data_IF_430891530193
#
_entry.id   IF_430891530193
#
_cell.length_a   1.000
_cell.length_b   1.000
_cell.length_c   1.000
_cell.angle_alpha   90.00
_cell.angle_beta   90.00
_cell.angle_gamma   90.00
#
_symmetry.space_group_name_H-M   'P 1'
#
loop_
_entity.id
_entity.type
_entity.pdbx_description
1 polymer ?
#
# COMPACT_ATOMS: atom_id res chain seq x y z
N UNK A 1 -16.14 2.42 4.88
CA UNK A 1 -16.01 1.25 4.23
C UNK A 1 -14.78 0.36 4.90
N UNK A 2 -15.49 -1.17 5.55
CA UNK A 2 -14.12 -1.63 5.92
C UNK A 2 -13.01 -2.36 5.26
N UNK A 3 -12.61 -2.46 5.94
CA UNK A 3 -10.58 -2.98 4.92
C UNK A 3 -11.01 -4.64 4.78
N UNK A 4 -11.47 -5.44 5.49
CA UNK A 4 -11.83 -6.63 5.12
C UNK A 4 -12.90 -6.87 4.45
N UNK A 5 -13.74 -6.48 3.76
CA UNK A 5 -14.77 -5.83 2.75
C UNK A 5 -14.00 -6.49 1.54
N UNK A 6 -12.79 -5.49 1.16
CA UNK A 6 -11.56 -5.92 0.06
C UNK A 6 -11.63 -7.47 -0.64
N UNK A 7 -11.44 -8.12 0.88
CA UNK A 7 -10.75 -9.27 0.52
C UNK A 7 -12.07 -10.51 1.25
N UNK A 8 -13.28 -10.29 1.08
CA UNK A 8 -14.33 -11.31 1.38
C UNK A 8 -14.10 -12.28 0.87
N UNK A 9 -13.72 -12.79 -0.76
CA UNK A 9 -13.67 -14.01 -1.23
C UNK A 9 -11.93 -14.50 -0.78
N UNK A 10 -11.31 -13.97 0.23
CA UNK A 10 -10.06 -14.91 0.64
C UNK A 10 -10.72 -14.98 1.88
N UNK A 11 -11.38 -14.94 2.80
CA UNK A 11 -11.71 -15.26 4.32
C UNK A 11 -12.69 -15.97 4.01
N UNK A 12 -13.65 -16.51 2.70
CA UNK A 12 -14.36 -17.36 2.27
C UNK A 12 -12.93 -18.82 2.44
N UNK A 13 -12.52 -18.53 0.94
CA UNK A 13 -11.40 -19.56 0.55
C UNK A 13 -10.56 -19.83 1.89
N UNK A 14 -9.90 -19.56 3.13
CA UNK A 14 -9.20 -19.68 3.72
C UNK A 14 -10.11 -20.19 4.37
N UNK A 15 -11.25 -20.30 5.22
CA UNK A 15 -12.21 -20.99 6.12
C UNK A 15 -12.82 -22.31 5.42
N UNK A 16 -13.26 -22.04 4.39
CA UNK A 16 -13.57 -23.89 3.22
C UNK A 16 -12.15 -24.75 3.34
N UNK A 17 -11.11 -24.02 3.08
CA UNK A 17 -10.06 -24.91 3.03
C UNK A 17 -9.77 -25.48 4.40
N UNK A 18 -9.37 -24.76 5.20
CA UNK A 18 -9.09 -25.21 6.41
C UNK A 18 -9.96 -26.38 6.64
N UNK A 19 -11.57 -26.16 6.67
CA UNK A 19 -12.05 -27.10 6.93
C UNK A 19 -12.47 -28.31 5.82
N UNK A 20 -12.17 -28.02 5.13
CA UNK A 20 -11.74 -29.68 3.92
C UNK A 20 -10.83 -29.23 2.97
N UNK A 21 -10.12 -29.66 3.32
CA UNK A 21 -8.48 -29.60 2.80
C UNK A 21 -7.75 -30.30 1.65
N UNK A 22 -8.91 -31.57 1.56
CA UNK A 22 -8.56 -32.43 0.15
C UNK A 22 -8.93 -32.11 -0.99
N UNK A 23 -9.87 -30.64 -0.56
CA UNK A 23 -10.17 -29.73 -1.92
C UNK A 23 -9.69 -28.78 -2.68
N UNK A 24 -9.04 -29.33 -3.95
CA UNK A 24 -8.33 -28.08 -4.18
C UNK A 24 -9.29 -27.42 -5.39
N UNK A 25 -9.23 -26.17 -5.27
CA UNK A 25 -9.69 -25.47 -6.66
C UNK A 25 -8.89 -25.34 -7.10
N UNK A 26 -9.37 -25.77 -8.60
CA UNK A 26 -8.88 -25.72 -10.14
C UNK A 26 -9.44 -24.11 -9.89
N UNK A 27 -7.82 -23.41 -10.01
CA UNK A 27 -8.34 -22.06 -10.77
C UNK A 27 -9.06 -21.92 -11.86
N UNK A 28 -9.05 -23.01 -12.72
CA UNK A 28 -9.69 -22.92 -13.72
C UNK A 28 -10.88 -23.81 -14.20
N UNK A 29 -11.23 -23.60 -12.78
CA UNK A 29 -12.81 -24.55 -12.61
C UNK A 29 -13.54 -23.76 -12.50
N UNK A 30 -14.41 -23.32 -13.32
CA UNK A 30 -15.59 -21.97 -13.72
C UNK A 30 -17.07 -22.15 -12.93
N UNK A 31 -17.21 -24.23 -13.03
CA UNK A 31 -18.31 -24.50 -12.90
C UNK A 31 -18.55 -25.34 -11.06
N UNK A 32 -17.54 -24.84 -10.13
CA UNK A 32 -17.64 -25.34 -8.45
C UNK A 32 -18.94 -25.16 -8.00
N UNK A 33 -19.48 -25.98 -7.11
CA UNK A 33 -20.45 -25.48 -6.11
C UNK A 33 -20.36 -24.56 -5.08
N UNK A 34 -18.93 -23.60 -5.14
CA UNK A 34 -18.03 -22.53 -4.18
C UNK A 34 -18.75 -21.29 -4.96
N UNK A 35 -18.93 -21.18 -6.32
CA UNK A 35 -19.41 -20.08 -6.79
C UNK A 35 -21.18 -19.81 -6.70
N UNK A 36 -21.49 -20.71 -6.57
CA UNK A 36 -22.61 -20.43 -6.30
C UNK A 36 -23.58 -20.05 -4.98
N UNK A 37 -22.61 -20.75 -3.72
CA UNK A 37 -22.59 -20.21 -2.34
C UNK A 37 -22.19 -18.86 -2.22
N UNK A 38 -20.70 -18.65 -2.80
CA UNK A 38 -20.18 -16.87 -3.02
C UNK A 38 -21.26 -15.68 -3.20
N UNK A 39 -22.58 -16.34 -4.41
CA UNK A 39 -23.21 -15.31 -4.43
C UNK A 39 -24.57 -15.21 -4.24
N UNK A 40 -24.72 -16.37 -3.20
CA UNK A 40 -25.47 -15.99 -1.98
C UNK A 40 -25.41 -15.53 -0.76
N UNK A 41 -23.69 -15.17 -0.14
CA UNK A 41 -23.03 -14.71 0.40
C UNK A 41 -23.08 -12.96 -0.21
N UNK A 42 -22.89 -13.27 -1.37
CA UNK A 42 -22.40 -11.83 -1.96
C UNK A 42 -23.83 -10.86 -1.88
N UNK A 43 -25.37 -11.44 -1.95
CA UNK A 43 -26.05 -11.16 -2.20
C UNK A 43 -26.70 -10.47 -0.40
N UNK A 44 -26.38 -11.04 0.19
CA UNK A 44 -26.51 -10.75 1.78
C UNK A 44 -26.02 -9.44 2.23
N UNK A 45 -24.44 -9.50 1.73
CA UNK A 45 -23.66 -8.53 2.26
C UNK A 45 -23.76 -7.24 1.55
N UNK A 46 -24.52 -7.29 -0.07
CA UNK A 46 -25.32 -6.01 -0.61
C UNK A 46 -26.54 -6.00 -0.19
N UNK A 47 -27.22 -6.54 0.57
CA UNK A 47 -28.58 -6.28 0.82
C UNK A 47 -28.22 -5.46 2.38
N UNK A 48 -27.14 -5.89 3.05
CA UNK A 48 -26.65 -5.29 4.38
C UNK A 48 -26.09 -3.96 4.01
N UNK A 49 -25.66 -3.52 2.83
CA UNK A 49 -24.81 -2.35 2.33
C UNK A 49 -25.43 -1.20 1.63
N UNK A 50 -26.59 -1.82 1.15
CA UNK A 50 -28.14 -0.84 0.93
C UNK A 50 -28.87 0.12 2.11
N UNK A 51 -28.44 -0.49 2.92
CA UNK A 51 -29.00 0.52 4.45
C UNK A 51 -28.65 2.13 4.10
N UNK A 52 -27.34 2.05 3.44
CA UNK A 52 -27.23 3.26 4.12
C UNK A 52 -26.54 4.32 2.65
N UNK A 53 -27.92 4.23 1.70
CA UNK A 53 -27.98 4.93 0.48
C UNK A 53 -28.77 6.76 0.83
N UNK A 54 -27.64 7.62 1.39
CA UNK A 54 -27.97 8.56 -0.38
C UNK A 54 -27.49 10.35 -0.01
N UNK A 55 -27.09 10.38 -0.85
CA UNK A 55 -26.82 12.42 -1.10
C UNK A 55 -26.11 12.58 -2.88
N UNK A 56 -27.21 12.52 -3.21
CA UNK A 56 -27.19 13.32 -4.78
C UNK A 56 -26.51 14.69 -4.93
N UNK A 57 -25.69 14.48 -5.07
CA UNK A 57 -24.86 16.05 -5.16
C UNK A 57 -22.90 16.31 -4.78
N UNK A 58 -22.41 15.16 -4.02
CA UNK A 58 -21.24 15.63 -3.46
C UNK A 58 -20.64 14.21 -3.70
N UNK A 59 -21.29 12.95 -4.07
CA UNK A 59 -20.66 11.64 -4.12
C UNK A 59 -20.55 11.36 -5.31
N UNK A 60 -18.72 11.49 -5.16
CA UNK A 60 -18.41 10.54 -6.46
C UNK A 60 -18.79 8.97 -6.66
N UNK A 61 -19.90 8.87 -7.70
CA UNK A 61 -20.36 7.79 -8.21
C UNK A 61 -20.38 6.41 -6.97
N UNK A 62 -21.66 5.97 -6.84
CA UNK A 62 -22.03 4.84 -6.33
C UNK A 62 -21.18 3.77 -7.05
N UNK A 63 -19.74 3.37 -5.90
CA UNK A 63 -18.83 2.62 -6.14
C UNK A 63 -18.75 1.74 -5.50
N UNK A 64 -19.83 0.60 -5.40
CA UNK A 64 -19.82 -0.32 -4.88
C UNK A 64 -18.88 -1.44 -4.89
N UNK A 65 -18.53 -1.96 -3.93
CA UNK A 65 -17.17 -2.80 -4.07
C UNK A 65 -18.04 -4.25 -4.91
N UNK A 66 -16.92 -5.21 -5.53
CA UNK A 66 -17.03 -6.36 -6.16
C UNK A 66 -16.82 -7.27 -4.74
N UNK A 67 -17.90 -8.53 -4.63
CA UNK A 67 -17.77 -9.11 -3.66
C UNK A 67 -17.23 -10.30 -4.25
N UNK A 68 -17.45 -11.22 -5.72
CA UNK A 68 -17.08 -12.29 -5.63
C UNK A 68 -16.91 -11.99 -7.13
N UNK A 69 -15.99 -13.08 -7.67
CA UNK A 69 -15.49 -13.19 -8.90
C UNK A 69 -13.96 -12.87 -8.84
N UNK A 70 -13.16 -13.75 -10.21
CA UNK A 70 -11.77 -13.49 -10.29
C UNK A 70 -10.57 -12.10 -9.95
N UNK A 71 -9.94 -12.06 -9.74
CA UNK A 71 -9.16 -10.63 -9.16
C UNK A 71 -9.87 -8.97 -8.17
N UNK A 72 -11.12 -9.83 -7.35
CA UNK A 72 -11.95 -8.81 -7.05
C UNK A 72 -11.57 -8.36 -6.07
N UNK A 73 -10.16 -8.74 -4.96
CA UNK A 73 -9.36 -7.57 -4.42
C UNK A 73 -8.58 -6.75 -5.29
N UNK A 74 -7.91 -7.38 -6.24
CA UNK A 74 -6.61 -6.24 -6.94
C UNK A 74 -8.00 -5.15 -7.96
N UNK A 75 -8.97 -5.44 -8.20
CA UNK A 75 -10.16 -4.56 -8.67
C UNK A 75 -10.97 -3.58 -7.78
N UNK A 76 -10.91 -4.10 -6.55
CA UNK A 76 -11.52 -3.20 -5.47
C UNK A 76 -10.32 -2.05 -5.02
N UNK A 77 -8.81 -2.86 -4.60
CA UNK A 77 -7.48 -1.98 -4.91
C UNK A 77 -7.75 -0.66 -5.71
N UNK A 78 -7.50 -1.09 -6.66
CA UNK A 78 -7.63 -0.16 -8.18
C UNK A 78 -8.52 0.94 -8.19
N UNK A 79 -9.96 0.55 -7.95
CA UNK A 79 -10.64 1.56 -7.84
C UNK A 79 -10.44 2.25 -6.39
N UNK A 80 -10.36 1.53 -5.21
CA UNK A 80 -10.20 2.77 -4.19
C UNK A 80 -9.02 3.90 -4.69
N UNK A 81 -7.84 3.61 -5.08
CA UNK A 81 -6.91 3.80 -5.60
C UNK A 81 -6.82 5.19 -7.08
N UNK A 82 -8.14 5.14 -7.31
CA UNK A 82 -8.45 5.73 -8.88
C UNK A 82 -7.36 5.50 -10.10
N UNK A 83 -6.95 3.75 -9.77
CA UNK A 83 -6.04 3.51 -10.98
C UNK A 83 -6.26 3.19 -11.92
N UNK A 84 -6.38 3.46 -13.27
CA UNK A 84 -6.57 3.31 -14.67
C UNK A 84 -5.60 2.49 -15.74
N UNK A 85 -6.31 1.52 -16.44
CA UNK A 85 -5.72 0.25 -16.81
C UNK A 85 -6.15 -1.05 -16.48
N UNK A 86 -5.19 -1.38 -17.03
CA UNK A 86 -4.99 -3.07 -16.62
C UNK A 86 -3.65 -3.41 -16.24
N UNK A 87 -3.16 -3.84 -15.19
CA UNK A 87 -1.75 -4.31 -14.81
C UNK A 87 -1.33 -5.37 -15.01
N UNK A 88 0.15 -5.51 -15.48
CA UNK A 88 0.59 -7.17 -15.82
C UNK A 88 0.54 -7.83 -14.72
N UNK A 89 -0.91 -8.72 -15.93
CA UNK A 89 -0.82 -10.12 -14.99
C UNK A 89 -0.17 -11.44 -15.31
N UNK A 90 0.92 -11.08 -16.01
CA UNK A 90 2.22 -11.95 -16.24
C UNK A 90 3.37 -11.98 -14.91
N UNK A 91 3.39 -13.47 -14.82
CA UNK A 91 4.80 -13.60 -13.78
C UNK A 91 6.22 -13.83 -14.53
N UNK A 92 7.13 -13.59 -14.45
CA UNK A 92 8.58 -13.60 -15.03
C UNK A 92 9.59 -12.23 -15.52
N UNK A 93 10.02 -12.19 -16.78
CA UNK A 93 10.43 -11.36 -17.25
C UNK A 93 9.65 -10.11 -16.99
N UNK A 94 10.27 -8.85 -16.82
CA UNK A 94 9.78 -7.62 -16.80
C UNK A 94 9.12 -7.43 -18.29
N UNK A 95 7.63 -7.43 -18.40
CA UNK A 95 7.44 -6.69 -19.81
C UNK A 95 8.12 -5.81 -20.41
N UNK A 96 8.40 -4.68 -19.85
CA UNK A 96 9.44 -3.86 -20.41
C UNK A 96 11.00 -3.78 -21.20
N UNK A 97 11.23 -5.42 -20.21
CA UNK A 97 12.51 -5.85 -21.24
C UNK A 97 12.57 -7.15 -21.84
N UNK A 98 11.18 -7.28 -22.09
CA UNK A 98 11.33 -8.68 -22.97
C UNK A 98 12.32 -8.42 -24.04
N UNK A 99 12.56 -7.77 -24.86
CA UNK A 99 13.38 -7.69 -25.66
C UNK A 99 14.97 -7.77 -25.67
N UNK A 100 15.39 -7.66 -24.16
CA UNK A 100 16.72 -8.22 -23.73
C UNK A 100 16.34 -9.86 -23.67
N UNK A 101 15.35 -10.51 -23.62
CA UNK A 101 15.09 -12.10 -24.10
C UNK A 101 15.99 -12.44 -25.05
N UNK A 102 16.73 -13.73 -24.76
CA UNK A 102 18.66 -14.40 -25.57
C UNK A 102 19.01 -13.41 -26.31
N UNK A 103 19.26 -12.20 -25.74
CA UNK A 103 19.98 -11.37 -25.76
C UNK A 103 21.55 -10.78 -24.85
N UNK A 104 22.35 -10.43 -25.06
CA UNK A 104 23.74 -10.41 -24.56
C UNK A 104 23.71 -9.00 -23.93
N UNK A 105 23.02 -8.10 -24.50
CA UNK A 105 22.67 -6.74 -23.99
C UNK A 105 22.23 -6.37 -22.96
N UNK A 106 23.05 -5.41 -22.25
CA UNK A 106 22.26 -4.91 -20.69
C UNK A 106 21.59 -3.18 -21.06
N UNK A 107 20.52 -3.07 -20.10
CA UNK A 107 20.05 -2.25 -20.21
C UNK A 107 19.55 -1.38 -18.84
N UNK A 108 20.51 -0.05 -18.27
CA UNK A 108 20.60 0.24 -17.07
C UNK A 108 18.52 0.68 -17.34
N UNK A 109 17.88 1.20 -15.97
CA UNK A 109 16.69 1.15 -15.45
C UNK A 109 16.12 1.11 -14.40
N UNK A 110 16.14 1.68 -13.37
CA UNK A 110 15.34 2.15 -12.56
C UNK A 110 14.87 0.58 -11.51
N UNK A 111 14.84 0.15 -10.53
CA UNK A 111 13.91 -1.15 -9.55
C UNK A 111 13.90 -0.73 -8.66
N UNK A 112 12.46 -0.62 -8.21
CA UNK A 112 11.70 -0.65 -6.88
C UNK A 112 11.47 -1.96 -6.65
N UNK A 113 12.26 -2.32 -5.66
CA UNK A 113 11.62 -3.61 -5.27
C UNK A 113 11.42 -4.21 -4.41
N UNK A 114 10.43 -4.94 -4.24
CA UNK A 114 9.79 -5.57 -3.26
C UNK A 114 10.02 -6.87 -2.93
N UNK A 115 10.70 -7.70 -1.36
CA UNK A 115 10.02 -8.93 -1.10
C UNK A 115 9.34 -9.12 -0.28
N UNK A 116 8.56 -10.62 -0.39
CA UNK A 116 7.70 -10.65 0.93
C UNK A 116 7.85 -11.81 0.83
N UNK A 117 7.69 -12.29 2.32
CA UNK A 117 8.09 -13.99 2.57
C UNK A 117 7.58 -14.09 4.23
N UNK A 118 6.37 -15.61 3.74
CA UNK A 118 5.48 -16.02 4.92
C UNK A 118 6.59 -16.90 6.43
N UNK A 119 6.15 -15.45 7.26
CA UNK A 119 6.81 -15.89 8.13
C UNK A 119 6.17 -16.98 9.64
N UNK A 120 6.60 -18.31 10.05
CA UNK A 120 6.15 -19.23 10.53
C UNK A 120 6.26 -20.07 9.71
N UNK A 121 6.04 -19.90 8.41
CA UNK A 121 5.51 -21.27 7.72
C UNK A 121 6.18 -22.50 7.84
N UNK A 122 7.05 -23.05 8.26
CA UNK A 122 8.13 -24.04 8.61
C UNK A 122 7.21 -24.33 9.67
N UNK A 123 6.73 -23.97 10.90
CA UNK A 123 6.03 -24.19 11.93
C UNK A 123 4.62 -24.70 11.69
N UNK A 124 3.58 -24.02 10.41
CA UNK A 124 2.47 -24.41 9.84
C UNK A 124 2.70 -26.38 9.78
N UNK A 125 3.73 -26.47 9.23
CA UNK A 125 4.17 -27.67 8.50
C UNK A 125 4.28 -28.80 10.26
N UNK A 126 4.21 -28.28 11.09
CA UNK A 126 4.29 -29.40 12.48
C UNK A 126 3.03 -29.19 12.71
N UNK A 127 1.75 -28.46 13.04
CA UNK A 127 0.94 -28.34 13.41
C UNK A 127 -0.16 -29.11 12.48
N UNK A 128 -0.21 -28.90 11.11
CA UNK A 128 -1.52 -29.12 10.12
C UNK A 128 -1.03 -30.18 9.29
N UNK A 129 -2.07 -30.99 8.72
CA UNK A 129 -1.75 -31.37 7.61
C UNK A 129 -1.00 -30.90 6.63
N UNK A 130 -0.42 -31.32 5.44
CA UNK A 130 0.25 -30.84 4.43
C UNK A 130 -0.33 -29.93 3.11
N UNK A 131 -2.07 -30.36 3.20
CA UNK A 131 -2.52 -30.20 2.53
C UNK A 131 -3.35 -28.50 2.79
N UNK A 132 -3.47 -28.74 4.40
CA UNK A 132 -3.90 -27.60 4.76
C UNK A 132 -3.08 -26.30 4.89
N UNK A 133 -1.66 -27.37 5.23
CA UNK A 133 -0.29 -25.75 4.84
C UNK A 133 -0.07 -25.54 3.32
N UNK A 134 -0.64 -26.05 2.55
CA UNK A 134 -0.26 -25.86 0.83
C UNK A 134 -1.11 -24.86 1.19
N UNK A 135 -3.05 -25.06 1.44
CA UNK A 135 -3.70 -24.24 1.14
C UNK A 135 -3.58 -22.26 1.66
N UNK A 136 -2.86 -22.49 2.91
CA UNK A 136 -2.76 -21.38 3.67
C UNK A 136 -1.95 -20.84 2.82
N UNK A 137 -0.80 -21.43 2.47
CA UNK A 137 0.46 -20.86 1.94
C UNK A 137 -0.62 -20.08 -0.05
N UNK A 138 -0.65 -20.77 0.10
CA UNK A 138 -1.42 -20.25 -1.69
C UNK A 138 -2.44 -19.67 -1.60
N UNK A 139 -3.06 -19.43 -0.29
CA UNK A 139 -4.08 -18.33 -0.09
C UNK A 139 -3.39 -16.76 -0.20
N UNK A 140 -2.52 -16.99 0.94
CA UNK A 140 -1.73 -15.57 1.05
C UNK A 140 -0.94 -15.17 -0.16
N UNK A 141 -0.01 -16.32 -0.97
CA UNK A 141 0.98 -15.81 -2.05
C UNK A 141 -0.03 -15.28 -3.11
N UNK A 142 -1.53 -16.08 -3.68
CA UNK A 142 -2.64 -15.30 -4.36
C UNK A 142 -2.67 -14.04 -4.08
N UNK A 143 -3.22 -13.84 -2.82
CA UNK A 143 -4.05 -12.63 -2.13
C UNK A 143 -2.82 -11.54 -2.43
N UNK A 144 -1.51 -12.07 -2.08
CA UNK A 144 -0.22 -10.89 -2.42
C UNK A 144 -0.50 -10.91 -4.01
N UNK A 145 0.08 -11.56 -4.60
CA UNK A 145 0.42 -11.21 -6.00
C UNK A 145 -1.26 -10.10 -6.72
N UNK A 146 -2.26 -10.61 -5.82
CA UNK A 146 -3.68 -9.28 -6.56
C UNK A 146 -3.16 -8.24 -5.69
N UNK A 147 -2.76 -8.00 -4.50
CA UNK A 147 -2.35 -6.72 -4.32
C UNK A 147 -1.06 -6.14 -4.81
N UNK A 148 -0.31 -6.80 -5.45
CA UNK A 148 1.21 -6.41 -6.05
C UNK A 148 0.28 -6.05 -7.28
N UNK A 149 -0.26 -6.44 -8.02
CA UNK A 149 -0.83 -6.39 -9.07
C UNK A 149 -1.95 -5.10 -8.77
N UNK A 150 -2.65 -5.04 -8.43
CA UNK A 150 -3.86 -3.59 -7.97
C UNK A 150 -2.51 -2.48 -7.64
N UNK A 151 -1.72 -2.72 -7.28
CA UNK A 151 -0.56 -1.30 -7.19
C UNK A 151 0.57 -1.00 -8.39
N UNK A 152 0.42 -1.81 -9.58
CA UNK A 152 0.91 -2.12 -11.04
C UNK A 152 2.38 -2.66 -10.96
N UNK A 153 2.15 -3.48 -9.81
CA UNK A 153 3.86 -4.13 -9.65
C UNK A 153 3.90 -5.41 -10.47
N UNK A 154 5.10 -5.44 -11.13
CA UNK A 154 5.01 -6.76 -11.65
C UNK A 154 5.45 -7.77 -10.61
N UNK A 155 5.17 -9.08 -10.78
CA UNK A 155 5.81 -10.40 -10.14
C UNK A 155 6.42 -10.82 -10.57
N UNK A 156 7.86 -10.90 -10.62
CA UNK A 156 9.17 -11.38 -10.96
C UNK A 156 9.28 -12.89 -10.88
N UNK A 157 8.93 -13.13 -9.46
CA UNK A 157 9.29 -14.60 -8.63
C UNK A 157 8.11 -15.15 -7.91
N UNK A 158 7.93 -16.59 -7.85
CA UNK A 158 7.36 -17.18 -6.34
C UNK A 158 8.36 -18.10 -6.06
N UNK A 159 9.01 -18.26 -5.23
CA UNK A 159 10.20 -18.71 -4.08
C UNK A 159 9.64 -19.36 -3.59
N UNK A 160 8.38 -20.72 -3.87
CA UNK A 160 7.87 -21.10 -2.22
C UNK A 160 6.92 -20.56 -1.54
N UNK A 161 7.30 -19.64 -0.59
CA UNK A 161 6.55 -19.11 -0.23
C UNK A 161 7.11 -17.21 0.02
N UNK A 162 7.83 -16.98 -0.52
CA UNK A 162 8.14 -15.79 -0.91
C UNK A 162 8.00 -15.60 -1.98
N UNK A 163 7.61 -13.58 -2.34
CA UNK A 163 7.57 -13.12 -3.73
C UNK A 163 8.11 -12.46 -3.77
N UNK A 164 8.56 -12.12 -5.29
CA UNK A 164 9.72 -10.95 -5.57
C UNK A 164 8.77 -10.08 -6.71
N UNK A 165 8.71 -9.03 -6.36
CA UNK A 165 8.24 -7.98 -7.82
C UNK A 165 8.87 -7.05 -7.92
N UNK A 166 8.32 -5.85 -9.05
CA UNK A 166 9.19 -4.93 -9.24
C UNK A 166 8.44 -4.08 -9.38
N UNK A 167 8.45 -2.85 -9.33
CA UNK A 167 7.39 -1.48 -9.27
C UNK A 167 8.68 -0.43 -10.19
N UNK A 168 7.98 -0.65 -11.28
CA UNK A 168 8.24 0.26 -12.80
C UNK A 168 7.77 -0.08 -13.52
N UNK A 169 7.69 1.63 -14.73
CA UNK A 169 6.86 1.42 -16.07
C UNK A 169 8.06 2.05 -17.02
N UNK A 170 7.63 1.48 -18.05
CA UNK A 170 8.63 1.84 -19.58
C UNK A 170 7.75 2.87 -20.35
N UNK A 171 8.39 4.25 -19.60
CA UNK A 171 7.82 5.46 -20.53
C UNK A 171 9.38 6.06 -21.46
N UNK A 172 9.38 6.56 -22.51
CA UNK A 172 10.80 6.91 -22.91
C UNK A 172 11.26 8.20 -22.37
N UNK A 173 11.10 8.82 -21.69
CA UNK A 173 11.72 9.24 -20.29
C UNK A 173 10.90 8.70 -18.91
N UNK A 174 12.27 7.96 -18.13
CA UNK A 174 11.89 7.98 -16.58
C UNK A 174 11.68 8.65 -15.93
N UNK A 175 10.64 9.63 -15.94
CA UNK A 175 10.59 11.06 -15.51
C UNK A 175 10.78 10.86 -13.82
N UNK A 176 11.08 11.91 -13.24
CA UNK A 176 11.26 11.82 -11.37
C UNK A 176 9.58 11.41 -11.43
N UNK A 177 8.73 12.24 -11.57
CA UNK A 177 7.24 12.11 -11.01
C UNK A 177 7.17 10.96 -11.66
N UNK A 178 7.31 9.93 -12.13
CA UNK A 178 6.63 8.38 -12.75
C UNK A 178 7.83 7.36 -11.53
N UNK A 179 8.98 7.91 -11.21
CA UNK A 179 9.91 6.98 -10.10
C UNK A 179 9.04 6.78 -8.94
N UNK A 180 8.43 8.63 -8.87
CA UNK A 180 8.29 8.78 -6.79
C UNK A 180 6.71 8.20 -6.89
N UNK A 181 5.57 8.01 -8.55
CA UNK A 181 4.55 7.26 -8.33
C UNK A 181 4.83 5.88 -8.46
N UNK A 182 5.87 5.47 -8.99
CA UNK A 182 6.36 3.76 -8.57
C UNK A 182 6.91 3.72 -7.45
N UNK A 183 7.30 4.46 -6.50
CA UNK A 183 7.82 4.18 -5.11
C UNK A 183 6.41 4.53 -4.31
N UNK A 184 5.65 5.47 -4.42
CA UNK A 184 4.38 5.57 -3.41
C UNK A 184 3.38 4.05 -3.94
N UNK A 185 3.65 3.08 -5.07
CA UNK A 185 2.78 2.49 -5.47
C UNK A 185 3.08 1.29 -4.59
N UNK A 186 4.73 0.92 -4.28
CA UNK A 186 5.64 0.25 -3.65
C UNK A 186 5.10 0.45 -1.98
N UNK A 187 5.17 1.20 -1.38
CA UNK A 187 4.80 0.98 -0.52
C UNK A 187 3.08 1.04 0.19
N UNK A 188 2.49 1.99 -0.42
CA UNK A 188 0.83 0.94 -0.45
C UNK A 188 0.83 -0.13 -0.59
N UNK A 189 1.25 -0.78 -1.74
CA UNK A 189 1.32 -2.37 -1.50
C UNK A 189 2.05 -2.78 -0.79
N UNK A 190 3.23 -2.58 0.27
CA UNK A 190 3.80 -2.77 1.22
C UNK A 190 3.14 -3.30 2.64
N UNK A 191 2.15 -2.07 2.78
CA UNK A 191 1.26 -1.69 3.33
C UNK A 191 -0.06 -2.46 3.73
N UNK A 192 -1.03 -2.59 2.36
CA UNK A 192 -2.15 -3.34 2.04
C UNK A 192 -1.35 -4.76 2.31
N UNK A 193 -0.25 -5.21 2.07
CA UNK A 193 -0.20 -6.68 2.44
C UNK A 193 0.04 -7.23 3.48
N UNK A 194 0.51 -5.76 4.52
CA UNK A 194 0.15 -6.30 6.21
C UNK A 194 -0.95 -6.43 6.48
N UNK A 195 -1.69 -5.31 6.20
CA UNK A 195 -3.12 -5.01 6.36
C UNK A 195 -3.83 -6.17 6.37
N UNK A 196 -3.72 -6.99 5.39
CA UNK A 196 -4.37 -8.01 4.95
C UNK A 196 -3.90 -9.10 5.76
N UNK A 197 -2.69 -8.94 6.04
CA UNK A 197 -2.21 -10.30 6.59
C UNK A 197 -2.86 -10.00 8.43
N UNK A 198 -2.66 -9.15 8.50
CA UNK A 198 -3.50 -8.57 10.16
C UNK A 198 -4.93 -8.54 10.42
N UNK A 199 -5.72 -8.20 9.03
CA UNK A 199 -6.87 -7.89 9.45
C UNK A 199 -7.43 -9.37 8.66
N UNK A 200 -7.05 -10.06 8.04
CA UNK A 200 -8.12 -10.59 6.94
C UNK A 200 -7.05 -12.15 7.39
N UNK A 201 -6.49 -12.87 7.73
CA UNK A 201 -5.46 -13.81 7.20
C UNK A 201 -5.30 -14.41 8.79
N UNK A 202 -4.55 -13.58 10.19
CA UNK A 202 -3.89 -13.69 10.93
C UNK A 202 -5.56 -14.12 11.99
N UNK A 203 -6.75 -13.82 11.81
CA UNK A 203 -7.91 -13.55 12.98
C UNK A 203 -8.62 -15.11 12.44
N UNK A 204 -8.27 -15.59 11.21
CA UNK A 204 -8.64 -16.87 11.01
C UNK A 204 -8.20 -17.83 11.00
N UNK A 205 -6.46 -17.52 11.34
CA UNK A 205 -5.47 -18.83 11.36
C UNK A 205 -5.43 -18.80 12.90
N UNK A 206 -5.93 -17.55 13.56
CA UNK A 206 -5.99 -17.66 15.20
C UNK A 206 -6.83 -18.84 16.27
N UNK A 207 -8.35 -18.32 15.13
CA UNK A 207 -9.47 -18.96 15.38
C UNK A 207 -9.24 -20.75 15.29
N UNK A 208 -8.43 -21.16 14.46
CA UNK A 208 -7.88 -22.59 14.63
C UNK A 208 -7.26 -22.96 15.43
N UNK A 209 -6.83 -22.21 16.63
CA UNK A 209 -6.21 -22.67 17.83
C UNK A 209 -4.56 -22.34 17.32
N UNK A 210 -4.21 -21.52 16.55
CA UNK A 210 -2.50 -21.09 16.36
C UNK A 210 -2.08 -20.55 17.64
N UNK A 211 -0.90 -21.15 18.28
CA UNK A 211 -0.96 -20.35 19.55
C UNK A 211 0.46 -19.58 18.96
N UNK A 212 1.17 -19.51 17.92
CA UNK A 212 2.06 -18.31 17.48
C UNK A 212 1.35 -17.47 16.54
N UNK A 213 2.24 -16.34 15.92
CA UNK A 213 1.42 -15.77 15.01
C UNK A 213 2.14 -16.02 13.35
N UNK A 214 1.26 -16.59 12.42
CA UNK A 214 1.70 -16.28 11.43
C UNK A 214 1.64 -15.48 10.57
N UNK A 215 2.59 -14.56 9.73
CA UNK A 215 2.60 -13.47 9.05
C UNK A 215 3.20 -13.38 8.18
N UNK A 216 4.02 -12.04 7.94
CA UNK A 216 4.43 -11.42 6.52
C UNK A 216 5.65 -11.19 6.93
N UNK A 217 6.94 -11.05 5.92
CA UNK A 217 8.13 -10.26 6.28
C UNK A 217 7.82 -8.98 4.84
N UNK A 218 8.12 -8.06 4.84
CA UNK A 218 8.16 -7.05 3.62
C UNK A 218 9.62 -6.31 3.57
N UNK A 219 10.21 -6.37 2.45
CA UNK A 219 11.42 -5.38 2.48
C UNK A 219 11.08 -4.72 0.95
N UNK A 220 11.85 -3.62 1.27
CA UNK A 220 11.57 -2.62 -0.24
C UNK A 220 12.93 -1.72 -0.17
N UNK A 221 13.24 -1.65 -1.33
CA UNK A 221 14.29 -0.77 -2.03
C UNK A 221 14.59 -0.29 -3.10
N UNK A 222 14.60 0.81 -3.13
CA UNK A 222 15.09 1.69 -4.56
C UNK A 222 16.39 1.59 -4.97
N UNK A 223 16.59 1.01 -6.38
CA UNK A 223 17.64 1.73 -7.20
C UNK A 223 17.14 2.45 -8.26
N UNK A 224 18.48 3.72 -8.32
CA UNK A 224 18.27 4.53 -9.25
C UNK A 224 18.67 3.56 -10.94
N UNK A 225 18.53 4.72 -11.94
CA UNK A 225 18.89 4.13 -13.01
C UNK A 225 19.96 4.21 -13.58
N UNK A 226 21.56 4.74 -12.39
CA UNK A 226 22.61 4.66 -13.16
C UNK A 226 23.36 3.52 -12.11
N UNK A 227 22.52 2.99 -11.01
CA UNK A 227 23.19 1.70 -10.11
C UNK A 227 22.53 0.39 -10.82
N UNK A 228 21.61 0.23 -11.20
CA UNK A 228 20.57 -0.69 -11.96
C UNK A 228 20.78 -1.26 -13.43
N UNK A 229 21.07 -1.99 -13.36
CA UNK A 229 21.23 -2.56 -15.13
C UNK A 229 20.33 -3.85 -14.75
N UNK A 230 19.89 -3.94 -16.20
CA UNK A 230 18.81 -4.98 -16.53
C UNK A 230 19.58 -6.11 -17.93
N UNK A 231 19.05 -7.41 -17.44
CA UNK A 231 19.78 -8.00 -18.63
C UNK A 231 19.68 -9.50 -18.32
N UNK A 232 19.41 -10.12 -19.41
CA UNK A 232 19.24 -12.22 -19.37
C UNK A 232 20.05 -12.90 -18.86
N UNK A 233 19.87 -13.17 -17.99
CA UNK A 233 20.01 -14.52 -16.70
C UNK A 233 20.07 -15.66 -17.25
N UNK A 234 21.08 -16.63 -17.35
CA UNK A 234 20.70 -18.08 -17.48
C UNK A 234 21.30 -18.90 -18.66
N UNK A 235 20.79 -20.11 -18.90
CA UNK A 235 21.03 -20.60 -20.30
C UNK A 235 20.10 -20.86 -21.40
N UNK A 236 20.55 -21.19 -22.42
CA UNK A 236 19.36 -21.44 -23.63
C UNK A 236 17.94 -22.43 -22.90
N UNK A 237 17.08 -21.79 -23.25
CA UNK A 237 15.60 -22.08 -22.92
C UNK A 237 15.22 -22.30 -21.39
N UNK A 238 16.31 -21.90 -20.49
CA UNK A 238 16.20 -21.33 -19.04
C UNK A 238 16.67 -20.26 -18.57
N UNK A 239 16.04 -19.31 -18.64
CA UNK A 239 16.47 -17.52 -18.53
C UNK A 239 15.28 -16.79 -17.53
N UNK A 240 16.08 -15.71 -17.96
CA UNK A 240 15.44 -14.95 -16.80
C UNK A 240 15.54 -13.37 -16.96
N UNK A 241 14.90 -12.49 -18.04
CA UNK A 241 15.21 -10.88 -17.60
C UNK A 241 15.13 -10.17 -16.50
N UNK A 242 16.23 -9.96 -15.65
CA UNK A 242 16.23 -9.49 -13.89
C UNK A 242 17.24 -8.18 -14.30
N UNK A 243 16.84 -7.79 -13.20
CA UNK A 243 17.34 -6.16 -12.72
C UNK A 243 18.54 -6.75 -11.56
N UNK A 244 20.06 -6.11 -11.63
CA UNK A 244 21.38 -6.52 -10.85
C UNK A 244 21.45 -5.26 -10.56
N UNK A 245 21.54 -5.34 -9.14
CA UNK A 245 22.22 -3.67 -8.37
C UNK A 245 22.17 -4.23 -6.74
N UNK A 246 23.28 -3.53 -6.17
CA UNK A 246 23.13 -3.97 -5.26
C UNK A 246 21.98 -3.33 -3.82
N UNK A 247 20.83 -2.39 -4.91
CA UNK A 247 19.99 -2.34 -4.08
C UNK A 247 18.87 -3.13 -4.19
N UNK A 248 18.48 -4.23 -5.53
CA UNK A 248 17.94 -5.62 -5.67
C UNK A 248 18.03 -5.77 -4.51
N UNK A 249 19.44 -6.68 -4.40
CA UNK A 249 20.35 -7.05 -3.17
C UNK A 249 19.38 -6.93 -1.82
N UNK A 250 19.65 -5.96 -1.35
CA UNK A 250 19.39 -4.92 -0.26
C UNK A 250 17.71 -5.21 0.29
N UNK A 251 17.08 -5.52 -1.11
CA UNK A 251 15.78 -5.09 -0.52
C UNK A 251 15.40 -6.70 0.12
N UNK A 252 15.48 -7.92 -0.04
CA UNK A 252 15.95 -9.14 0.36
C UNK A 252 16.44 -9.15 1.67
N UNK A 253 17.66 -8.64 1.68
CA UNK A 253 18.51 -8.62 2.98
C UNK A 253 17.25 -8.07 4.52
N UNK A 254 16.69 -6.42 3.81
CA UNK A 254 15.51 -5.97 4.59
C UNK A 254 14.56 -6.43 5.00
N UNK A 255 13.68 -7.85 3.82
CA UNK A 255 12.62 -8.61 4.10
C UNK A 255 13.53 -9.29 5.40
N UNK A 256 14.55 -10.20 5.21
CA UNK A 256 14.95 -11.01 6.26
C UNK A 256 15.36 -10.26 7.75
N UNK A 257 15.65 -9.03 7.45
CA UNK A 257 15.53 -8.38 9.06
C UNK A 257 14.01 -7.89 9.92
N UNK A 258 13.33 -7.69 8.84
CA UNK A 258 12.03 -7.70 9.54
C UNK A 258 11.42 -8.36 10.12
N UNK A 259 10.67 -7.80 11.57
CA UNK A 259 9.67 -8.78 12.43
C UNK A 259 8.92 -9.13 11.40
N UNK A 260 7.37 -10.15 12.07
CA UNK A 260 6.89 -10.87 11.67
C UNK A 260 5.96 -9.76 11.78
N UNK A 261 5.25 -9.11 11.01
CA UNK A 261 3.86 -8.08 10.07
C UNK A 261 5.00 -6.75 9.99
N UNK A 262 6.32 -7.02 9.78
CA UNK A 262 6.59 -5.64 9.50
C UNK A 262 7.27 -5.52 8.21
N UNK A 263 7.66 -3.92 7.74
CA UNK A 263 7.88 -3.67 6.47
C UNK A 263 9.58 -2.64 6.86
N UNK A 264 10.53 -3.37 5.96
CA UNK A 264 11.71 -2.67 6.07
C UNK A 264 12.18 -2.10 4.84
N UNK A 265 12.76 -0.90 5.07
CA UNK A 265 12.78 -0.19 3.87
C UNK A 265 14.27 0.43 4.02
N UNK A 266 15.30 0.70 2.45
CA UNK A 266 16.57 0.84 2.17
C UNK A 266 16.27 2.68 2.26
N UNK A 267 17.55 3.10 2.82
CA UNK A 267 18.30 4.76 2.34
C UNK A 267 17.68 5.39 1.25
N UNK A 268 17.86 4.67 0.37
CA UNK A 268 16.83 5.67 -0.90
C UNK A 268 15.58 5.52 -0.91
N UNK A 269 15.04 4.48 -0.60
CA UNK A 269 13.61 4.67 -0.79
C UNK A 269 13.17 5.38 0.03
N UNK A 270 13.53 5.91 1.43
CA UNK A 270 13.28 7.13 2.73
C UNK A 270 13.36 7.90 1.70
N UNK A 271 14.63 8.21 1.08
CA UNK A 271 15.15 9.73 0.40
C UNK A 271 14.03 9.64 -0.59
N UNK A 272 14.25 9.16 -1.36
CA UNK A 272 12.83 9.24 -2.41
C UNK A 272 11.62 9.99 -2.09
N UNK A 273 11.16 9.11 -0.75
CA UNK A 273 9.34 9.45 -0.63
C UNK A 273 10.02 10.87 0.37
N UNK A 274 10.75 10.86 0.60
CA UNK A 274 10.92 12.16 1.59
C UNK A 274 10.42 12.04 2.82
N UNK A 275 10.40 10.56 3.62
CA UNK A 275 9.91 9.84 4.68
C UNK A 275 10.45 10.50 6.01
N UNK A 276 9.80 10.96 6.63
CA UNK A 276 10.14 11.79 8.10
C UNK A 276 10.12 10.25 8.88
N UNK A 277 10.76 11.05 10.42
CA UNK A 277 10.87 10.05 11.39
C UNK A 277 9.33 9.25 12.13
N UNK A 278 8.25 10.66 11.81
CA UNK A 278 6.68 9.84 11.76
C UNK A 278 6.83 8.48 11.02
N UNK A 279 7.38 8.00 10.28
CA UNK A 279 6.90 6.95 9.13
C UNK A 279 8.12 5.87 9.27
N UNK A 280 9.32 6.41 9.94
CA UNK A 280 10.31 5.79 10.19
C UNK A 280 11.09 5.76 11.08
N UNK A 281 11.84 4.18 12.13
CA UNK A 281 12.09 4.50 13.08
C UNK A 281 13.40 3.11 13.00
N UNK A 282 14.29 2.93 13.83
CA UNK A 282 15.31 1.95 13.54
C UNK A 282 14.94 0.61 14.33
N UNK A 283 15.94 -0.24 14.17
CA UNK A 283 16.04 -1.32 14.35
C UNK A 283 16.28 -1.77 15.49
N UNK A 284 16.46 -2.74 16.48
CA UNK A 284 17.16 -2.60 17.78
C UNK A 284 16.70 -4.62 17.80
N UNK A 285 18.49 -4.90 17.60
CA UNK A 285 18.79 -6.44 17.85
C UNK A 285 19.31 -6.61 19.24
N UNK A 286 18.84 -7.36 20.42
CA UNK A 286 19.68 -7.77 21.35
C UNK A 286 20.45 -6.76 21.97
N UNK A 287 19.91 -5.59 22.05
CA UNK A 287 19.96 -4.04 22.75
C UNK A 287 20.65 -3.00 22.20
N UNK A 288 20.90 -3.66 20.65
CA UNK A 288 21.87 -2.41 19.46
C UNK A 288 21.60 -2.35 18.83
N UNK A 289 21.37 -1.50 18.17
CA UNK A 289 20.27 -0.58 17.03
C UNK A 289 21.53 -0.63 16.28
N UNK A 290 20.70 -1.16 15.14
CA UNK A 290 20.69 -1.89 14.19
C UNK A 290 20.40 -0.60 12.52
N UNK A 291 21.39 -0.10 12.75
CA UNK A 291 21.54 0.99 11.21
C UNK A 291 21.45 0.95 10.00
N UNK A 292 22.50 0.23 9.80
CA UNK A 292 22.95 -0.56 8.74
C UNK A 292 22.33 -1.98 8.38
N UNK A 293 22.21 -2.14 6.95
CA UNK A 293 22.12 -3.66 6.39
C UNK A 293 23.13 -4.49 6.69
N UNK A 294 22.60 -5.64 7.13
CA UNK A 294 23.87 -6.93 7.35
C UNK A 294 23.42 -7.93 6.46
N UNK A 295 24.78 -8.58 6.17
CA UNK A 295 26.19 -8.25 6.32
C UNK A 295 26.60 -6.98 6.15
N UNK A 296 27.06 -6.24 6.67
CA UNK A 296 27.81 -4.63 5.75
C UNK A 296 29.38 -5.25 5.59
N UNK A 297 29.14 -4.98 3.62
CA UNK A 297 30.53 -5.10 2.92
C UNK A 297 31.17 -4.24 2.87
N UNK A 298 32.43 -4.73 3.07
CA UNK A 298 33.63 -3.73 2.15
C UNK A 298 33.68 -3.93 1.52
N UNK A 299 34.01 -2.07 0.60
CA UNK A 299 34.43 -2.28 -1.24
C UNK A 299 35.67 -0.74 -0.71
N UNK A 300 36.69 -1.71 -1.30
CA UNK A 300 38.13 -1.40 -0.63
C UNK A 300 38.08 -1.69 1.22
N UNK A 301 38.65 -0.25 1.39
CA UNK A 301 39.28 -0.44 2.88
C UNK A 301 37.62 0.09 4.12
N UNK A 302 36.77 0.68 2.95
CA UNK A 302 35.50 1.30 3.59
C UNK A 302 34.37 0.25 3.73
N UNK A 303 33.75 0.41 4.91
CA UNK A 303 32.33 -0.28 4.83
C UNK A 303 31.22 0.92 4.15
N UNK A 304 29.75 -0.59 3.60
CA UNK A 304 29.20 0.27 2.45
C UNK A 304 28.42 1.06 3.54
N UNK A 305 27.95 0.73 4.47
CA UNK A 305 27.49 1.48 6.09
C UNK A 305 25.87 1.79 5.10
N UNK A 306 24.93 0.94 4.20
CA UNK A 306 23.71 1.57 3.73
C UNK A 306 22.99 1.18 4.76
N UNK A 307 21.91 2.53 4.99
CA UNK A 307 21.10 2.96 6.20
C UNK A 307 20.11 1.17 6.07
N UNK A 308 19.16 1.55 6.94
CA UNK A 308 17.54 0.46 7.17
C UNK A 308 16.88 1.66 7.75
N UNK A 309 15.55 1.22 7.99
CA UNK A 309 14.53 1.64 8.58
C UNK A 309 13.83 0.90 8.90
N UNK A 310 12.75 0.54 10.24
CA UNK A 310 11.06 0.27 10.10
C UNK A 310 10.77 1.04 9.72
N UNK A 311 9.43 0.79 8.28
CA UNK A 311 8.35 1.83 8.10
C UNK A 311 7.46 1.60 9.61
N UNK A 312 6.28 2.80 9.78
CA UNK A 312 5.55 2.36 10.36
C UNK A 312 4.16 2.70 9.79
N UNK A 313 3.91 1.40 9.23
CA UNK A 313 2.76 1.28 8.37
C UNK A 313 1.17 1.21 8.76
N UNK A 314 1.38 1.47 10.04
CA UNK A 314 0.01 1.93 10.81
C UNK A 314 -0.44 3.43 10.90
N UNK A 315 0.76 4.51 11.01
CA UNK A 315 0.76 5.65 10.84
C UNK A 315 0.51 6.05 9.58
N UNK A 316 1.10 5.18 8.41
CA UNK A 316 0.78 5.64 7.11
C UNK A 316 -0.34 5.17 6.47
N UNK A 317 -0.95 4.17 6.85
CA UNK A 317 -2.74 3.17 6.62
C UNK A 317 -3.54 4.49 7.26
N UNK A 318 -3.31 5.06 7.90
CA UNK A 318 -4.42 6.03 8.15
C UNK A 318 -4.77 7.18 7.33
N UNK A 319 -3.54 7.48 6.57
CA UNK A 319 -3.88 8.69 5.51
C UNK A 319 -4.08 7.76 4.22
N UNK A 320 -4.35 6.67 4.35
CA UNK A 320 -4.55 5.96 2.79
C UNK A 320 -5.91 6.27 2.41
N UNK A 321 -6.82 6.27 1.01
CA UNK A 321 -7.90 6.81 0.53
C UNK A 321 -9.14 6.00 1.38
N UNK A 322 -8.56 4.54 1.82
CA UNK A 322 -9.94 4.18 2.22
C UNK A 322 -10.49 4.33 3.53
N UNK A 323 -9.80 4.95 4.05
CA UNK A 323 -10.34 6.06 5.27
C UNK A 323 -12.05 6.85 4.99
N UNK A 324 -11.32 7.40 3.52
CA UNK A 324 -11.89 8.63 3.22
C UNK A 324 -13.17 7.90 1.75
N UNK A 325 -12.89 7.09 0.89
CA UNK A 325 -14.46 6.40 0.49
C UNK A 325 -15.63 6.63 1.02
N UNK A 326 -16.29 7.62 0.21
CA UNK A 326 -17.27 7.69 0.70
C UNK A 326 -17.59 8.46 1.83
N UNK A 327 -16.66 9.28 1.72
CA UNK A 327 -16.57 10.59 2.87
C UNK A 327 -16.43 11.61 2.31
N UNK A 328 -16.96 12.96 3.30
CA UNK A 328 -17.50 14.10 2.79
C UNK A 328 -15.74 14.87 2.79
N UNK A 329 -14.74 14.26 2.63
CA UNK A 329 -13.23 14.92 3.43
C UNK A 329 -12.69 14.89 1.96
N UNK A 330 -12.55 15.83 0.94
CA UNK A 330 -11.75 16.13 -0.42
C UNK A 330 -10.23 16.36 -0.12
N UNK A 331 -9.57 16.04 -0.66
CA UNK A 331 -8.48 17.03 -1.58
C UNK A 331 -8.86 17.64 -3.16
N UNK A 332 -8.86 18.93 -3.58
CA UNK A 332 -8.97 19.71 -4.63
C UNK A 332 -7.50 20.12 -4.79
N UNK A 333 -7.12 19.81 -6.30
CA UNK A 333 -5.81 20.32 -7.20
C UNK A 333 -6.58 21.41 -7.56
N UNK A 334 -6.37 22.95 -7.24
CA UNK A 334 -6.95 24.19 -8.17
C UNK A 334 -6.39 24.45 -9.24
N UNK A 335 -5.07 24.16 -9.92
CA UNK A 335 -4.67 24.15 -11.61
C UNK A 335 -5.86 23.60 -12.17
N UNK A 336 -5.88 22.10 -11.91
CA UNK A 336 -6.80 20.98 -12.98
C UNK A 336 -8.33 20.97 -12.58
N UNK A 337 -8.56 21.40 -11.44
CA UNK A 337 -10.25 21.49 -10.47
C UNK A 337 -10.08 20.05 -10.71
N UNK A 338 -9.32 18.97 -10.41
CA UNK A 338 -9.64 17.83 -9.88
C UNK A 338 -9.67 17.31 -8.36
N UNK A 339 -10.11 16.15 -7.99
CA UNK A 339 -10.13 15.61 -7.00
C UNK A 339 -8.42 14.75 -6.86
N UNK A 340 -8.09 14.77 -6.08
CA UNK A 340 -6.74 14.20 -6.06
C UNK A 340 -7.17 12.69 -4.79
N UNK A 341 -6.86 11.54 -5.04
CA UNK A 341 -7.07 10.42 -3.88
C UNK A 341 -6.06 10.35 -3.06
N UNK A 342 -6.49 10.29 -1.54
CA UNK A 342 -5.05 10.59 -1.01
C UNK A 342 -4.15 9.63 -0.79
N UNK A 343 -2.97 9.59 -0.53
CA UNK A 343 -1.88 8.97 -1.08
C UNK A 343 -1.77 7.81 -2.50
N UNK A 344 -2.53 8.21 -3.55
CA UNK A 344 -2.78 7.28 -4.61
C UNK A 344 -1.58 7.64 -5.82
N UNK A 345 -1.17 9.08 -5.70
CA UNK A 345 -0.02 9.51 -6.55
C UNK A 345 0.55 10.63 -6.40
N UNK A 346 1.11 11.25 -6.69
CA UNK A 346 2.03 12.65 -6.47
C UNK A 346 1.82 13.56 -6.55
N UNK A 347 2.15 14.83 -6.35
CA UNK A 347 1.70 16.53 -6.65
C UNK A 347 3.11 16.84 -6.70
N UNK A 348 3.38 17.78 -7.31
CA UNK A 348 4.37 18.27 -7.74
C UNK A 348 4.65 19.42 -6.45
N UNK A 349 5.82 20.23 -6.67
CA UNK A 349 5.91 21.27 -5.08
C UNK A 349 5.38 22.53 -5.83
N UNK A 350 5.18 23.28 -4.61
CA UNK A 350 4.50 24.73 -5.64
C UNK A 350 3.11 24.39 -5.83
N UNK A 351 2.14 23.70 -5.63
CA UNK A 351 0.63 24.15 -6.13
C UNK A 351 0.04 24.26 -5.12
N UNK A 352 -1.09 24.78 -5.61
CA UNK A 352 -1.97 25.39 -4.56
C UNK A 352 -3.29 24.33 -4.15
N UNK A 353 -3.61 23.59 -3.48
CA UNK A 353 -4.23 22.74 -2.97
C UNK A 353 -5.40 23.33 -2.05
N UNK A 354 -6.42 22.42 -2.18
CA UNK A 354 -7.57 22.56 -1.39
C UNK A 354 -8.31 21.97 -0.58
N UNK A 355 -8.31 21.54 1.14
CA UNK A 355 -9.14 20.68 1.47
C UNK A 355 -10.35 21.04 1.61
N UNK A 356 -11.58 20.39 0.97
CA UNK A 356 -12.39 20.22 0.96
C UNK A 356 -13.33 19.41 2.18
N UNK A 357 -14.32 19.71 3.44
CA UNK A 357 -14.25 18.99 4.10
C UNK A 357 -16.16 19.77 4.20
N UNK A 358 -16.85 18.71 3.46
CA UNK A 358 -18.75 18.74 4.24
C UNK A 358 -18.90 17.87 5.72
N UNK A 359 -19.87 18.39 6.32
CA UNK A 359 -20.04 17.58 7.66
C UNK A 359 -21.78 17.91 7.87
N UNK A 360 -22.26 16.83 8.47
CA UNK A 360 -23.62 17.17 8.46
C UNK A 360 -23.91 18.26 9.77
N UNK A 361 -24.72 19.30 9.20
CA UNK A 361 -25.00 20.15 10.34
C UNK A 361 -26.13 19.56 11.29
N UNK A 362 -26.08 19.73 13.21
CA UNK A 362 -26.75 19.72 13.43
C UNK A 362 -27.24 20.13 14.27
N UNK A 363 -29.34 20.15 13.99
CA UNK A 363 -29.83 21.90 14.67
C UNK A 363 -29.19 21.91 15.65
N UNK A 364 -28.97 23.30 16.72
CA UNK A 364 -29.27 23.38 18.08
C UNK A 364 -27.72 23.46 18.82
N UNK A 365 -26.93 22.47 17.81
CA UNK A 365 -25.31 21.97 18.40
C UNK A 365 -24.67 23.20 17.86
N UNK A 366 -23.75 23.83 18.46
CA UNK A 366 -22.67 24.55 18.47
C UNK A 366 -21.24 23.95 18.34
N UNK A 367 -20.59 23.06 17.03
CA UNK A 367 -20.02 22.87 16.88
C UNK A 367 -18.93 23.30 16.31
N UNK A 368 -17.32 23.01 16.31
CA UNK A 368 -16.04 23.24 15.48
C UNK A 368 -15.86 22.60 14.77
N UNK A 369 -15.47 23.03 13.34
CA UNK A 369 -14.71 22.11 13.11
C UNK A 369 -12.47 22.45 13.09
N UNK A 370 -12.07 21.31 13.67
CA UNK A 370 -10.64 21.44 13.29
C UNK A 370 -9.74 21.27 12.40
N UNK A 371 -9.13 21.64 11.74
CA UNK A 371 -8.38 21.40 10.61
C UNK A 371 -7.11 21.25 11.26
N UNK A 372 -6.26 20.24 11.42
CA UNK A 372 -4.93 19.77 11.56
C UNK A 372 -4.17 19.70 10.24
N UNK A 373 -2.99 20.38 9.91
CA UNK A 373 -1.60 20.10 9.00
C UNK A 373 -0.66 19.41 9.78
N UNK A 374 -0.13 18.35 9.39
CA UNK A 374 1.13 17.64 9.63
C UNK A 374 1.89 17.78 8.53
N UNK A 375 3.16 18.63 8.55
CA UNK A 375 3.94 18.40 7.62
C UNK A 375 5.30 17.75 8.67
N UNK A 376 5.20 17.00 7.62
CA UNK A 376 6.51 15.57 7.67
C UNK A 376 7.74 15.66 6.64
N UNK A 377 7.16 16.19 5.96
CA UNK A 377 8.64 16.19 4.86
C UNK A 377 10.20 16.20 5.38
N UNK A 378 11.27 15.98 4.52
CA UNK A 378 12.04 15.73 4.76
C UNK A 378 12.89 17.28 4.56
N UNK A 379 12.14 18.28 4.39
CA UNK A 379 12.63 19.49 3.68
C UNK A 379 12.29 20.55 4.18
N UNK A 380 10.79 20.43 5.44
CA UNK A 380 10.30 21.51 6.19
C UNK A 380 10.82 21.93 7.42
N UNK A 381 12.28 22.08 7.40
CA UNK A 381 12.76 22.65 8.40
C UNK A 381 11.97 22.85 10.32
N UNK A 382 12.16 24.10 10.49
CA UNK A 382 10.70 25.34 11.65
C UNK A 382 9.59 24.79 11.55
N UNK A 383 9.01 24.39 10.05
CA UNK A 383 7.65 24.51 9.78
C UNK A 383 7.44 23.10 9.51
N UNK A 384 8.06 22.02 10.35
CA UNK A 384 7.35 20.48 10.73
C UNK A 384 6.82 20.44 11.76
N UNK A 385 5.81 19.94 11.68
CA UNK A 385 4.59 19.61 12.57
C UNK A 385 3.55 20.40 12.81
N UNK A 386 2.57 20.80 13.45
CA UNK A 386 1.33 20.46 13.38
C UNK A 386 0.86 21.90 13.37
N UNK A 387 0.28 22.16 12.65
CA UNK A 387 -0.78 23.39 12.57
C UNK A 387 -1.73 23.27 12.58
N UNK A 388 -2.86 24.42 13.04
CA UNK A 388 -4.61 24.28 13.38
C UNK A 388 -5.52 25.46 12.96
N UNK A 389 -6.13 25.15 12.47
CA UNK A 389 -7.29 26.39 12.05
C UNK A 389 -8.72 25.69 12.57
N UNK A 390 -8.87 26.67 13.56
CA UNK A 390 -10.54 26.58 13.66
C UNK A 390 -11.39 27.06 12.93
N UNK A 391 -12.81 26.19 12.74
CA UNK A 391 -13.73 27.25 11.87
C UNK A 391 -15.25 26.97 12.69
N UNK A 392 -15.79 27.86 12.99
CA UNK A 392 -17.03 27.43 13.80
C UNK A 392 -18.51 27.55 13.03
N UNK A 393 -19.23 26.20 12.36
CA UNK A 393 -20.58 26.05 12.28
C UNK A 393 -21.66 26.87 12.51
N UNK A 394 -21.51 27.86 10.90
CA UNK A 394 -22.63 29.05 11.05
C UNK A 394 -23.52 29.10 10.07
N UNK A 395 -23.14 28.46 8.73
CA UNK A 395 -23.44 28.75 7.48
C UNK A 395 -23.76 27.45 7.10
N UNK A 396 -25.40 27.08 6.53
CA UNK A 396 -25.22 25.89 6.06
C UNK A 396 -26.14 25.58 5.02
N UNK A 397 -25.56 24.54 3.58
CA UNK A 397 -26.18 24.27 2.48
C UNK A 397 -26.92 23.25 2.64
N UNK A 398 -28.21 23.01 2.15
CA UNK A 398 -28.67 21.58 2.11
C UNK A 398 -28.71 20.88 3.10
N UNK A 399 -28.46 21.07 4.66
CA UNK A 399 -28.33 20.42 5.51
C UNK A 399 -26.75 19.64 6.37
N UNK A 400 -25.49 20.67 5.27
CA UNK A 400 -24.74 20.41 5.48
C UNK A 400 -23.82 21.91 5.56
N UNK A 401 -22.85 21.88 6.58
CA UNK A 401 -21.67 23.04 6.65
C UNK A 401 -20.25 22.45 5.93
N UNK A 402 -19.80 23.34 5.32
CA UNK A 402 -18.82 23.13 4.49
C UNK A 402 -17.74 23.95 4.23
N UNK A 403 -16.49 23.37 4.56
CA UNK A 403 -15.57 24.70 4.71
C UNK A 403 -14.28 23.59 3.80
N UNK A 404 -13.57 25.00 3.01
CA UNK A 404 -12.33 24.72 2.32
C UNK A 404 -10.98 25.58 2.98
N UNK A 405 -10.00 24.75 2.85
CA UNK A 405 -8.93 25.20 3.86
C UNK A 405 -7.35 25.51 2.64
N UNK A 406 -7.41 26.03 1.88
CA UNK A 406 -6.52 26.50 1.02
C UNK A 406 -5.02 26.21 1.43
N UNK A 407 -3.72 25.61 1.00
CA UNK A 407 -3.22 25.33 1.51
C UNK A 407 -1.93 24.93 0.34
N UNK A 408 -1.02 24.72 0.49
CA UNK A 408 0.02 24.68 -1.02
C UNK A 408 1.42 23.63 -0.64
N UNK A 409 1.61 22.79 -1.44
CA UNK A 409 2.54 21.93 -1.56
C UNK A 409 3.88 22.45 -1.27
N UNK A 410 4.39 22.99 -0.17
CA UNK A 410 5.92 23.61 -0.11
C UNK A 410 7.02 22.79 -0.02
N UNK A 411 7.00 21.34 0.59
CA UNK A 411 7.57 20.69 1.37
C UNK A 411 7.83 19.34 0.46
N UNK A 412 8.55 18.57 0.48
CA UNK A 412 8.73 17.22 -0.18
C UNK A 412 8.61 16.14 0.58
N UNK A 413 7.84 15.49 0.32
CA UNK A 413 7.58 13.51 1.49
C UNK A 413 6.10 13.75 1.55
N UNK A 414 5.59 13.13 2.85
CA UNK A 414 4.32 13.04 3.10
C UNK A 414 3.75 14.17 3.87
N UNK A 415 2.31 14.45 3.82
CA UNK A 415 1.72 15.30 4.81
C UNK A 415 0.32 14.82 5.16
N UNK A 416 -0.20 15.54 5.99
CA UNK A 416 -1.54 14.95 5.75
C UNK A 416 -2.57 16.46 6.91
N UNK A 417 -3.99 16.09 6.35
CA UNK A 417 -5.11 16.99 7.18
C UNK A 417 -5.47 16.34 8.16
N UNK A 418 -5.90 16.04 9.11
CA UNK A 418 -7.06 15.60 9.68
C UNK A 418 -7.99 16.80 10.24
N UNK A 419 -8.98 15.88 10.06
CA UNK A 419 -10.23 16.69 10.49
C UNK A 419 -11.12 16.42 11.70
N UNK A 420 -11.37 17.23 12.58
CA UNK A 420 -11.88 17.02 13.95
C UNK A 420 -13.51 17.60 14.33
N UNK A 421 -14.47 17.26 14.63
CA UNK A 421 -15.45 18.16 15.54
C UNK A 421 -15.76 18.36 16.80
N UNK A 422 -15.73 19.42 16.93
CA UNK A 422 -15.63 19.50 18.82
C UNK A 422 -16.61 20.41 19.20
N UNK A 423 -17.41 20.16 20.21
CA UNK A 423 -18.89 20.72 20.70
C UNK A 423 -18.34 21.91 21.47
N UNK A 424 -19.73 22.34 21.95
CA UNK A 424 -19.09 23.36 22.72
C UNK A 424 -18.56 23.52 24.02
N UNK A 425 -18.49 22.04 24.72
CA UNK A 425 -17.97 21.68 26.18
C UNK A 425 -16.38 21.34 25.81
N UNK A 426 -16.25 21.09 24.62
CA UNK A 426 -14.63 21.27 24.04
C UNK A 426 -14.51 18.95 23.27
N UNK A 427 -15.88 18.60 23.95
CA UNK A 427 -15.64 17.22 23.36
C UNK A 427 -15.45 16.81 22.03
N UNK A 428 -14.85 16.02 21.62
CA UNK A 428 -14.53 15.51 20.05
C UNK A 428 -15.32 14.68 20.30
N UNK A 429 -16.44 14.98 19.26
CA UNK A 429 -17.48 14.08 18.31
C UNK A 429 -17.49 13.41 17.43
N UNK A 430 -16.02 13.62 16.31
CA UNK A 430 -15.71 13.00 15.08
C UNK A 430 -14.32 12.84 15.32
N UNK A 431 -13.90 11.91 15.18
CA UNK A 431 -12.12 12.12 14.88
C UNK A 431 -11.67 11.62 13.72
N UNK A 432 -10.25 11.21 13.63
CA UNK A 432 -9.54 10.69 12.81
C UNK A 432 -9.53 10.71 11.16
N UNK A 433 -10.30 11.60 10.85
CA UNK A 433 -10.69 11.92 9.03
C UNK A 433 -9.49 12.26 8.90
N UNK A 434 -8.71 11.78 8.05
CA UNK A 434 -7.40 12.48 7.78
C UNK A 434 -7.31 12.48 5.82
N UNK A 435 -6.50 13.37 5.33
CA UNK A 435 -6.68 13.39 3.91
C UNK A 435 -4.82 13.35 3.98
N UNK A 436 -4.55 12.04 3.54
CA UNK A 436 -3.19 12.38 2.84
C UNK A 436 -2.35 12.72 1.44
N UNK A 437 -1.49 13.55 1.54
CA UNK A 437 -0.82 14.15 0.32
C UNK A 437 0.74 13.63 0.47
N UNK A 438 1.04 13.13 -1.31
CA UNK A 438 2.41 13.12 -1.13
C UNK A 438 3.45 14.00 -2.23
N UNK A 439 3.86 14.97 -2.27
CA UNK A 439 4.41 16.10 -2.78
C UNK A 439 5.98 15.52 -2.80
N UNK A 440 5.99 15.65 -4.28
CA UNK A 440 7.78 15.16 -5.30
C UNK A 440 8.34 16.41 -5.61
N UNK A 441 9.53 16.12 -5.50
CA UNK A 441 10.85 17.62 -6.02
C UNK A 441 11.06 16.69 -7.14
N UNK A 442 11.91 17.79 -8.44
CA UNK A 442 12.13 16.94 -9.15
C UNK A 442 13.35 17.22 -9.54
N UNK A 443 13.93 17.25 -7.89
CA UNK A 443 15.78 17.94 -8.18
C UNK A 443 16.26 16.83 -7.10
N UNK A 444 15.71 15.82 -6.42
CA UNK A 444 16.01 14.91 -5.23
C UNK A 444 16.95 13.82 -5.56
N UNK A 445 17.37 13.43 -7.27
CA UNK A 445 17.79 11.99 -7.74
C UNK A 445 18.92 12.17 -8.06
N UNK A 446 20.02 13.27 -7.70
CA UNK A 446 21.09 13.55 -8.20
C UNK A 446 22.16 13.52 -6.60
#
# INVERSE_FOLDING_TARGET
>A
MEFESIFTAAQFELNNRIKNPTKKSSVYDSRSSDGASMDLVTKAIQESVRGTASMEGFVIGDDLLDLSGEGVARKNIRRIFGKVGEPSMSIGCHPDFLHLTNSSELENGYAITLFMDISGSTKLGKKYPIETVFNIKNTIIKYAIEIIQAFDGHVHRIMGDAVMAFFRTKEHEASESLMMKNAVDSINCATYLIEFMEKVITPIIEEQGADEPVGIRVGVDYGNNDDVIWGNYGAFGAFEVTATSYNVDVAAKLQHAAKTNTIMIGYNLKKLLGLGKEYTSTIEKSGVSQTYVKPNYKIGESQINYKQYKFNHKEYFKILPQNLKGSAYNLKLNDTNTYYTGCSTTIEKFKEITFEAAVSYVPGQRLTLIAEKTNTGSDCGRERGVSKKEFLMSEVHSGYYTVSVPESTAYHGIHHMKFRIQDSHGNIVEDDKYVGVIVSHPILLN
#
